data_IF_794038004836
#
_entry.id   IF_794038004836
#
_cell.length_a   1.000
_cell.length_b   1.000
_cell.length_c   1.000
_cell.angle_alpha   90.00
_cell.angle_beta   90.00
_cell.angle_gamma   90.00
#
_symmetry.space_group_name_H-M   'P 1'
#
loop_
_entity.id
_entity.type
_entity.pdbx_description
1 polymer ?
#
# COMPACT_ATOMS: atom_id res chain seq x y z
N UNK A 1 -5.26 -26.05 -17.42
CA UNK A 1 -4.56 -24.77 -18.11
C UNK A 1 -5.12 -23.29 -18.13
N UNK A 2 -4.33 -22.80 -17.09
CA UNK A 2 -5.15 -21.27 -16.94
C UNK A 2 -5.24 -20.91 -18.51
N UNK A 3 -6.57 -19.74 -18.80
CA UNK A 3 -6.00 -19.18 -20.16
C UNK A 3 -5.69 -17.75 -19.69
N UNK A 4 -4.50 -17.22 -20.45
CA UNK A 4 -3.65 -16.19 -20.40
C UNK A 4 -4.62 -15.17 -21.14
N UNK A 5 -4.96 -14.12 -19.93
CA UNK A 5 -5.77 -12.97 -20.50
C UNK A 5 -5.02 -12.12 -21.51
N UNK A 6 -4.99 -11.79 -22.39
CA UNK A 6 -4.39 -10.38 -22.70
C UNK A 6 -5.25 -8.89 -22.38
N UNK A 7 -4.20 -7.96 -21.93
CA UNK A 7 -4.75 -6.70 -20.95
C UNK A 7 -3.52 -6.09 -20.92
N UNK A 8 -3.83 -4.79 -22.09
CA UNK A 8 -3.53 -3.26 -21.84
C UNK A 8 -4.22 -2.51 -20.46
N UNK A 9 -3.12 -2.15 -20.15
CA UNK A 9 -2.91 -0.93 -19.21
C UNK A 9 -1.97 0.02 -19.47
N UNK A 10 -2.68 1.47 -19.44
CA UNK A 10 -1.78 2.52 -19.24
C UNK A 10 -1.09 3.25 -17.97
N UNK A 11 0.23 3.69 -17.99
CA UNK A 11 0.73 3.85 -16.82
C UNK A 11 1.85 5.12 -17.01
N UNK A 12 1.60 6.04 -16.01
CA UNK A 12 2.60 7.02 -16.16
C UNK A 12 4.34 6.51 -16.64
N UNK A 13 4.49 7.39 -17.64
CA UNK A 13 5.86 7.21 -17.62
C UNK A 13 7.39 6.59 -17.23
N UNK A 14 7.59 7.67 -15.90
CA UNK A 14 8.47 7.01 -14.70
C UNK A 14 7.93 5.92 -14.22
N UNK A 15 6.47 5.60 -14.06
CA UNK A 15 5.99 4.52 -13.07
C UNK A 15 6.97 3.08 -14.39
N UNK A 16 6.57 3.25 -15.72
CA UNK A 16 6.86 2.10 -16.74
C UNK A 16 8.26 1.69 -16.28
N UNK A 17 9.33 3.18 -16.46
CA UNK A 17 10.69 2.98 -16.36
C UNK A 17 10.76 2.56 -15.14
N UNK A 18 10.27 2.85 -14.05
CA UNK A 18 10.98 2.00 -12.79
C UNK A 18 10.32 0.48 -12.46
N UNK A 19 9.51 0.35 -12.74
CA UNK A 19 8.53 -1.13 -12.96
C UNK A 19 9.82 -2.08 -14.65
N UNK A 20 10.16 -1.50 -15.32
CA UNK A 20 10.68 -2.00 -16.59
C UNK A 20 12.24 -2.23 -15.71
N UNK A 21 12.71 -1.47 -15.02
CA UNK A 21 14.37 -1.88 -14.30
C UNK A 21 14.16 -2.71 -13.26
N UNK A 22 13.25 -2.64 -12.38
CA UNK A 22 12.56 -3.92 -11.44
C UNK A 22 12.45 -4.97 -11.87
N UNK A 23 11.68 -5.10 -13.05
CA UNK A 23 11.58 -6.40 -13.80
C UNK A 23 12.67 -7.18 -14.08
N UNK A 24 13.63 -6.21 -14.89
CA UNK A 24 15.15 -6.79 -15.01
C UNK A 24 15.86 -7.42 -14.11
N UNK A 25 15.84 -6.12 -13.12
CA UNK A 25 16.81 -6.51 -11.74
C UNK A 25 16.46 -8.36 -11.44
N UNK A 26 15.18 -8.12 -11.35
CA UNK A 26 14.33 -10.02 -10.92
C UNK A 26 14.50 -10.38 -11.83
N UNK A 27 15.12 -10.30 -12.95
CA UNK A 27 15.04 -11.52 -14.20
C UNK A 27 13.46 -11.94 -14.89
N UNK A 28 12.80 -11.01 -14.12
CA UNK A 28 11.46 -11.60 -14.68
C UNK A 28 10.94 -10.00 -16.20
N UNK A 29 10.17 -11.17 -17.05
CA UNK A 29 9.61 -10.58 -18.29
C UNK A 29 8.77 -9.02 -17.51
N UNK A 30 8.09 -7.79 -18.08
CA UNK A 30 7.77 -6.34 -17.74
C UNK A 30 6.29 -7.81 -17.18
N UNK A 31 6.02 -8.20 -18.13
CA UNK A 31 4.05 -8.85 -17.42
C UNK A 31 3.77 -9.37 -16.52
N UNK A 32 5.10 -10.43 -16.60
CA UNK A 32 5.26 -11.11 -14.99
C UNK A 32 5.33 -10.34 -14.07
N UNK A 33 6.06 -9.78 -13.84
CA UNK A 33 6.35 -8.54 -12.87
C UNK A 33 5.41 -7.82 -12.38
N UNK A 34 4.30 -7.61 -13.30
CA UNK A 34 3.25 -6.52 -12.99
C UNK A 34 1.86 -7.67 -12.51
N UNK A 35 1.80 -9.03 -12.87
CA UNK A 35 1.34 -9.87 -12.74
C UNK A 35 1.39 -10.42 -11.42
N UNK A 36 2.51 -10.69 -10.60
CA UNK A 36 2.71 -10.49 -9.12
C UNK A 36 2.57 -9.70 -8.37
N UNK A 37 2.97 -8.49 -8.72
CA UNK A 37 2.65 -7.21 -7.88
C UNK A 37 0.86 -7.04 -8.37
N UNK A 38 0.19 -7.57 -9.11
CA UNK A 38 -1.49 -7.86 -8.91
C UNK A 38 -2.01 -8.71 -7.77
N UNK A 39 -1.18 -9.71 -8.55
CA UNK A 39 -0.87 -10.88 -7.39
C UNK A 39 -1.33 -10.80 -5.91
N UNK A 40 -0.27 -10.05 -5.35
CA UNK A 40 0.14 -9.47 -4.32
C UNK A 40 -0.51 -8.77 -3.35
N UNK A 41 -1.68 -7.65 -4.46
CA UNK A 41 -2.16 -6.83 -4.21
C UNK A 41 -3.24 -7.44 -3.53
N UNK A 42 -4.32 -8.19 -4.66
CA UNK A 42 -5.13 -8.97 -4.41
C UNK A 42 -5.83 -9.98 -3.31
N UNK A 43 -3.96 -10.31 -2.70
CA UNK A 43 -4.13 -11.19 -1.64
C UNK A 43 -4.00 -10.19 -0.42
N UNK A 44 -3.63 -9.12 -0.38
CA UNK A 44 -3.45 -8.43 0.86
C UNK A 44 -5.32 -7.70 0.93
N UNK A 45 -5.68 -7.62 -0.13
CA UNK A 45 -7.17 -6.85 -0.24
C UNK A 45 -8.08 -7.74 0.07
N UNK A 46 -7.87 -9.54 0.34
CA UNK A 46 -9.03 -10.56 0.59
C UNK A 46 -9.21 -10.17 1.71
N UNK A 47 -8.77 -9.36 2.90
CA UNK A 47 -8.84 -9.13 4.00
C UNK A 47 -9.52 -7.62 4.08
N UNK A 48 -11.24 -7.77 4.58
CA UNK A 48 -12.37 -7.24 3.99
C UNK A 48 -12.37 -6.44 3.21
N UNK A 49 -12.74 -5.87 1.59
CA UNK A 49 -12.99 -4.83 1.45
C UNK A 49 -14.44 -4.22 1.66
N UNK A 50 -14.44 -3.17 1.42
CA UNK A 50 -16.07 -2.37 0.82
C UNK A 50 -15.53 -1.27 1.21
N UNK A 51 -14.87 -0.21 0.73
CA UNK A 51 -15.36 1.25 0.93
C UNK A 51 -16.55 1.38 0.07
N UNK A 52 -18.05 1.43 1.18
CA UNK A 52 -19.06 1.90 0.70
C UNK A 52 -19.33 3.30 0.88
N UNK A 53 -19.21 3.80 -0.94
CA UNK A 53 -19.57 4.66 -1.00
C UNK A 53 -21.28 5.08 -0.16
N UNK A 54 -21.30 5.51 0.84
CA UNK A 54 -22.85 6.12 0.93
C UNK A 54 -22.47 6.85 2.10
N UNK A 55 -22.66 8.39 1.11
CA UNK A 55 -22.72 9.55 2.30
C UNK A 55 -23.91 9.23 3.54
N UNK A 56 -23.88 10.57 4.14
CA UNK A 56 -24.68 10.71 5.38
C UNK A 56 -25.05 9.59 6.54
N UNK A 57 -24.82 9.64 7.56
CA UNK A 57 -25.46 9.59 8.81
C UNK A 57 -25.56 8.75 9.33
N UNK A 58 -24.57 8.27 10.43
CA UNK A 58 -24.75 7.11 12.34
C UNK A 58 -24.10 6.42 11.92
N UNK A 59 -22.61 6.65 12.68
CA UNK A 59 -21.98 5.30 12.75
C UNK A 59 -22.66 5.33 14.58
N UNK A 60 -23.27 4.28 14.64
CA UNK A 60 -23.77 3.78 16.20
C UNK A 60 -22.30 3.06 16.50
N UNK A 61 -21.99 3.06 17.44
CA UNK A 61 -20.70 2.10 18.16
C UNK A 61 -21.23 1.12 18.32
N UNK A 62 -20.49 0.04 17.58
CA UNK A 62 -20.22 -1.25 18.62
C UNK A 62 -18.72 -1.59 17.50
N UNK A 63 -17.76 -2.26 18.45
CA UNK A 63 -16.57 -3.23 18.27
C UNK A 63 -15.45 -2.59 17.67
N UNK A 64 -14.18 -1.38 18.11
CA UNK A 64 -13.37 -1.53 17.97
C UNK A 64 -12.85 -1.71 19.48
N UNK A 65 -12.45 -2.87 19.75
CA UNK A 65 -11.63 -3.27 20.82
C UNK A 65 -10.02 -3.22 20.39
N UNK A 66 -9.49 -2.05 20.23
CA UNK A 66 -8.05 -2.35 19.83
C UNK A 66 -7.45 -2.13 21.31
N UNK A 67 -6.57 -3.35 21.27
CA UNK A 67 -5.82 -3.20 23.08
C UNK A 67 -5.03 -2.30 22.48
N UNK A 68 -4.93 -1.30 24.11
CA UNK A 68 -4.18 -0.57 24.82
C UNK A 68 -2.82 0.36 23.77
N UNK A 69 -2.82 1.65 23.74
CA UNK A 69 -2.30 2.40 23.17
C UNK A 69 -1.08 2.74 24.15
N UNK A 70 -0.31 1.66 23.78
CA UNK A 70 0.88 1.86 24.36
C UNK A 70 1.54 3.58 24.37
N UNK A 71 2.02 3.72 25.58
CA UNK A 71 2.40 5.36 25.75
C UNK A 71 3.36 5.28 25.11
N UNK A 72 3.92 5.86 23.75
CA UNK A 72 5.15 6.18 23.31
C UNK A 72 5.59 7.42 24.00
N UNK A 73 6.37 6.72 25.46
CA UNK A 73 7.08 7.98 26.17
C UNK A 73 8.66 8.32 25.23
N UNK A 74 8.31 9.29 24.42
CA UNK A 74 9.20 10.07 23.49
C UNK A 74 10.65 10.31 24.72
N UNK A 75 11.94 10.12 24.71
CA UNK A 75 12.88 10.95 25.32
C UNK A 75 13.45 12.05 24.67
N UNK A 76 13.88 12.89 25.97
CA UNK A 76 14.64 14.25 25.58
C UNK A 76 15.63 14.18 23.61
N UNK A 77 16.49 13.01 23.47
CA UNK A 77 16.88 13.21 22.24
C UNK A 77 16.25 12.98 21.17
N UNK A 78 15.25 12.53 21.37
CA UNK A 78 14.45 12.23 20.27
C UNK A 78 13.76 13.68 19.93
N UNK A 79 13.07 14.20 21.13
CA UNK A 79 12.32 15.46 20.96
C UNK A 79 13.66 16.78 20.16
N UNK A 80 14.39 16.85 20.41
CA UNK A 80 15.72 17.68 19.94
C UNK A 80 15.87 17.27 18.37
N UNK A 81 15.67 15.70 17.78
CA UNK A 81 16.50 15.56 16.83
C UNK A 81 14.87 16.04 15.73
N UNK A 82 13.46 15.87 15.98
CA UNK A 82 12.38 16.21 15.87
C UNK A 82 12.32 18.32 15.69
N UNK A 83 12.79 18.51 16.35
CA UNK A 83 13.10 20.01 16.58
C UNK A 83 14.02 20.24 15.39
N UNK A 84 15.04 19.71 14.84
CA UNK A 84 16.02 19.89 13.95
C UNK A 84 15.17 19.62 12.92
N UNK A 85 15.00 18.96 12.58
CA UNK A 85 14.05 18.50 11.48
C UNK A 85 12.99 19.58 10.79
N UNK A 86 12.48 19.64 11.68
CA UNK A 86 11.50 21.07 11.20
C UNK A 86 11.77 22.24 11.25
N UNK A 87 13.17 22.56 11.10
CA UNK A 87 13.39 24.02 10.80
C UNK A 87 14.20 24.09 9.53
N UNK A 88 13.71 23.23 8.29
CA UNK A 88 14.15 23.53 7.36
C UNK A 88 11.86 23.70 6.60
#
# INVERSE_FOLDING_TARGET
>A
MCKKLKTTITLAPHIKEFASKEAKSLGLDFSAYITVLIGEKMRGTMIPSTIKKVSDDKIDEAAISIDEKESIKIDSEQENEIDRLLQW
#
